data_IF_497345089517
#
_entry.id   IF_497345089517
#
_cell.length_a   1.000
_cell.length_b   1.000
_cell.length_c   1.000
_cell.angle_alpha   90.00
_cell.angle_beta   90.00
_cell.angle_gamma   90.00
#
_symmetry.space_group_name_H-M   'P 1'
#
loop_
_entity.id
_entity.type
_entity.pdbx_description
1 polymer ?
#
# COMPACT_ATOMS: atom_id res chain seq x y z
N UNK A 1 -26.99 -18.79 -3.19
CA UNK A 1 -26.35 -18.57 -4.09
C UNK A 1 -26.92 -17.77 -5.31
N UNK A 2 -28.09 -18.48 -5.92
CA UNK A 2 -28.68 -17.82 -6.60
C UNK A 2 -28.83 -16.36 -6.44
N UNK A 3 -29.29 -15.93 -5.05
CA UNK A 3 -29.33 -14.64 -5.36
C UNK A 3 -27.90 -13.35 -5.46
N UNK A 4 -27.08 -13.96 -4.99
CA UNK A 4 -25.54 -13.50 -5.46
C UNK A 4 -25.46 -13.64 -6.82
N UNK A 5 -25.58 -14.46 -7.35
CA UNK A 5 -25.58 -14.84 -8.21
C UNK A 5 -26.24 -13.26 -9.17
N UNK A 6 -27.29 -13.41 -9.03
CA UNK A 6 -28.57 -12.28 -9.62
C UNK A 6 -27.86 -11.02 -9.36
N UNK A 7 -27.67 -10.77 -7.91
CA UNK A 7 -26.85 -9.13 -7.37
C UNK A 7 -25.85 -9.04 -8.34
N UNK A 8 -24.92 -10.08 -8.83
CA UNK A 8 -23.62 -9.98 -9.89
C UNK A 8 -24.23 -9.42 -11.27
N UNK A 9 -25.26 -9.61 -11.72
CA UNK A 9 -25.52 -9.65 -12.80
C UNK A 9 -26.74 -8.35 -12.71
N UNK A 10 -27.01 -7.86 -11.70
CA UNK A 10 -27.77 -6.66 -11.98
C UNK A 10 -26.75 -5.68 -11.71
N UNK A 11 -26.04 -5.55 -10.82
CA UNK A 11 -24.44 -4.45 -10.31
C UNK A 11 -23.63 -4.35 -11.79
N UNK A 12 -23.65 -5.29 -12.54
CA UNK A 12 -22.79 -5.65 -13.81
C UNK A 12 -23.85 -4.82 -14.77
N UNK A 13 -24.91 -4.53 -14.75
CA UNK A 13 -26.14 -4.05 -15.54
C UNK A 13 -26.18 -2.46 -15.09
N UNK A 14 -26.26 -2.12 -14.12
CA UNK A 14 -26.34 -0.44 -14.11
C UNK A 14 -25.66 0.68 -14.70
N UNK A 15 -24.31 0.21 -14.55
CA UNK A 15 -23.95 1.46 -15.86
C UNK A 15 -24.58 1.39 -17.39
N UNK A 16 -25.00 0.51 -17.66
CA UNK A 16 -25.70 0.89 -18.76
C UNK A 16 -27.20 1.68 -18.76
N UNK A 17 -27.44 2.05 -17.67
CA UNK A 17 -28.50 2.75 -17.26
C UNK A 17 -28.13 4.27 -17.16
N UNK A 18 -26.47 4.66 -17.48
CA UNK A 18 -25.90 6.29 -17.35
C UNK A 18 -26.68 6.82 -18.47
N UNK A 19 -26.63 6.62 -19.37
CA UNK A 19 -27.21 7.50 -20.58
C UNK A 19 -28.67 8.18 -19.81
N UNK A 20 -29.58 7.44 -19.48
CA UNK A 20 -30.96 7.79 -18.92
C UNK A 20 -30.51 8.49 -17.54
N UNK A 21 -29.88 8.18 -16.85
CA UNK A 21 -29.55 8.81 -15.26
C UNK A 21 -29.05 10.61 -15.81
N UNK A 22 -28.17 10.03 -16.74
CA UNK A 22 -27.52 11.47 -17.48
C UNK A 22 -28.77 12.67 -17.75
N UNK A 23 -30.07 11.87 -18.69
CA UNK A 23 -31.23 12.54 -19.41
C UNK A 23 -31.89 12.93 -17.53
N UNK A 24 -31.60 12.74 -16.45
CA UNK A 24 -32.80 13.10 -15.78
C UNK A 24 -32.67 14.14 -15.00
N UNK A 25 -31.13 14.89 -14.90
CA UNK A 25 -30.22 16.28 -15.05
C UNK A 25 -30.51 16.66 -13.55
N UNK A 26 -30.76 15.92 -12.26
CA UNK A 26 -31.33 16.65 -10.85
C UNK A 26 -30.17 15.74 -10.12
N UNK A 27 -29.54 14.73 -10.46
CA UNK A 27 -28.34 13.63 -9.90
C UNK A 27 -28.92 12.76 -8.78
N UNK A 28 -30.84 12.85 -8.71
CA UNK A 28 -31.09 12.04 -7.99
C UNK A 28 -31.06 10.64 -7.73
N UNK A 29 -31.24 9.79 -9.21
CA UNK A 29 -30.85 8.77 -9.65
C UNK A 29 -30.26 8.19 -9.58
N UNK A 30 -28.51 8.62 -9.97
CA UNK A 30 -27.48 8.40 -9.36
C UNK A 30 -27.17 8.34 -8.04
N UNK A 31 -27.08 9.36 -7.21
CA UNK A 31 -27.25 9.43 -5.98
C UNK A 31 -27.49 8.19 -5.23
N UNK A 32 -29.19 7.71 -5.63
CA UNK A 32 -30.19 7.20 -5.19
C UNK A 32 -28.92 5.66 -5.57
N UNK A 33 -28.87 5.59 -6.50
CA UNK A 33 -28.17 4.41 -7.31
C UNK A 33 -27.11 3.91 -6.69
N UNK A 34 -25.77 4.74 -6.29
CA UNK A 34 -24.99 4.74 -5.77
C UNK A 34 -24.76 4.22 -4.27
N UNK A 35 -25.68 4.87 -3.66
CA UNK A 35 -25.51 5.04 -2.02
C UNK A 35 -26.24 3.83 -2.13
N UNK A 36 -27.81 3.08 -2.77
CA UNK A 36 -28.12 1.70 -2.30
C UNK A 36 -26.97 0.68 -2.64
N UNK A 37 -26.01 0.88 -3.50
CA UNK A 37 -25.07 -0.08 -4.46
C UNK A 37 -24.18 -0.44 -3.16
N UNK A 38 -23.50 0.66 -2.60
CA UNK A 38 -22.64 0.64 -1.35
C UNK A 38 -23.26 0.42 -0.04
N UNK A 39 -24.63 0.68 0.59
CA UNK A 39 -25.48 0.17 1.17
C UNK A 39 -25.54 -1.56 1.13
N UNK A 40 -26.02 -1.90 0.03
CA UNK A 40 -25.76 -3.60 -0.34
C UNK A 40 -24.71 -4.02 -0.31
N UNK A 41 -23.48 -3.44 -0.29
CA UNK A 41 -22.52 -4.34 -0.40
C UNK A 41 -21.94 -4.26 0.85
N UNK A 42 -22.17 -3.92 2.29
CA UNK A 42 -22.30 -3.77 3.51
C UNK A 42 -22.96 -4.95 4.28
N UNK A 43 -24.34 -5.38 3.12
CA UNK A 43 -24.94 -6.46 3.45
C UNK A 43 -24.91 -7.94 2.97
N UNK A 44 -23.36 -7.80 1.79
CA UNK A 44 -23.17 -8.81 1.42
C UNK A 44 -21.23 -8.92 1.98
N UNK A 45 -21.73 -9.83 3.14
CA UNK A 45 -20.77 -10.65 3.85
C UNK A 45 -20.45 -11.78 3.60
N UNK A 46 -19.39 -12.63 3.76
CA UNK A 46 -19.04 -13.61 3.48
C UNK A 46 -18.82 -14.54 5.48
N UNK A 47 -19.04 -15.51 5.47
CA UNK A 47 -18.98 -16.15 7.05
C UNK A 47 -17.90 -16.60 6.92
N UNK A 48 -16.75 -17.15 7.96
CA UNK A 48 -15.85 -17.75 8.41
C UNK A 48 -16.29 -19.21 7.86
N UNK A 49 -17.70 -19.47 7.97
CA UNK A 49 -18.15 -21.14 8.06
C UNK A 49 -19.07 -21.18 6.26
N UNK A 50 -18.61 -20.11 5.53
CA UNK A 50 -18.71 -20.15 4.48
C UNK A 50 -17.73 -21.43 3.37
N UNK A 51 -18.06 -21.98 2.50
CA UNK A 51 -17.20 -22.86 1.19
C UNK A 51 -16.35 -21.53 0.48
N UNK A 52 -16.01 -22.47 -0.21
CA UNK A 52 -14.63 -21.72 -0.76
C UNK A 52 -15.51 -20.82 -2.10
N UNK A 53 -16.55 -21.67 -2.60
CA UNK A 53 -17.39 -21.21 -3.74
C UNK A 53 -18.33 -20.33 -3.66
N UNK A 54 -18.89 -19.93 -1.96
CA UNK A 54 -20.07 -19.20 -1.66
C UNK A 54 -18.75 -18.13 -1.43
N UNK A 55 -17.98 -17.88 -1.29
CA UNK A 55 -16.67 -17.04 -0.89
C UNK A 55 -16.73 -16.78 -2.24
N UNK A 56 -15.86 -17.18 -3.00
CA UNK A 56 -16.01 -16.87 -4.46
C UNK A 56 -17.06 -16.07 -4.97
N UNK A 57 -18.39 -16.17 -4.76
CA UNK A 57 -19.46 -15.71 -5.06
C UNK A 57 -20.16 -14.43 -4.45
N UNK A 58 -19.16 -13.90 -3.12
CA UNK A 58 -19.42 -12.96 -2.18
C UNK A 58 -18.04 -12.13 -2.90
N UNK A 59 -17.16 -12.43 -3.22
CA UNK A 59 -15.98 -11.54 -3.48
C UNK A 59 -16.34 -10.83 -4.80
N UNK A 60 -16.69 -11.87 -5.72
CA UNK A 60 -17.26 -11.28 -7.16
C UNK A 60 -18.63 -10.57 -7.22
N UNK A 61 -19.55 -10.65 -5.82
CA UNK A 61 -20.49 -9.73 -6.32
C UNK A 61 -20.14 -8.14 -5.76
N UNK A 62 -19.25 -8.15 -4.72
CA UNK A 62 -19.28 -7.09 -3.76
C UNK A 62 -18.03 -6.21 -4.65
N UNK A 63 -17.18 -6.84 -5.70
CA UNK A 63 -16.37 -6.25 -6.95
C UNK A 63 -16.96 -5.87 -8.03
N UNK A 64 -18.18 -6.61 -8.26
CA UNK A 64 -19.37 -5.95 -8.99
C UNK A 64 -20.01 -4.88 -8.85
N UNK A 65 -20.29 -4.36 -7.53
CA UNK A 65 -20.95 -3.31 -6.49
C UNK A 65 -19.40 -2.31 -6.66
N UNK A 66 -18.43 -2.21 -6.32
CA UNK A 66 -17.66 -1.63 -6.07
C UNK A 66 -16.88 -1.44 -7.76
N UNK A 67 -16.91 -1.91 -8.37
CA UNK A 67 -16.41 -1.48 -10.06
C UNK A 67 -17.15 -0.76 -10.29
N UNK A 68 -18.63 -1.39 -10.63
CA UNK A 68 -20.08 -0.35 -10.88
C UNK A 68 -20.35 0.91 -10.97
N UNK A 69 -19.71 1.19 -9.16
CA UNK A 69 -20.38 2.28 -8.50
C UNK A 69 -19.31 3.40 -9.12
N UNK A 70 -17.70 2.95 -9.46
CA UNK A 70 -16.85 3.89 -9.81
C UNK A 70 -17.33 4.23 -11.11
N UNK A 71 -17.89 3.29 -11.88
CA UNK A 71 -17.77 3.40 -13.51
C UNK A 71 -19.08 4.75 -13.08
N UNK A 72 -20.51 4.65 -12.52
CA UNK A 72 -21.48 5.21 -12.66
C UNK A 72 -20.33 6.91 -12.28
N UNK A 73 -19.93 6.60 -11.19
CA UNK A 73 -19.42 8.00 -10.71
C UNK A 73 -18.30 8.89 -11.76
N UNK A 74 -17.88 7.71 -12.37
CA UNK A 74 -16.95 8.39 -13.38
C UNK A 74 -17.55 9.28 -14.16
N UNK A 75 -19.02 8.44 -14.48
CA UNK A 75 -19.90 9.33 -15.79
C UNK A 75 -20.78 10.70 -15.86
N UNK A 76 -21.05 10.51 -14.41
CA UNK A 76 -22.20 11.30 -13.40
C UNK A 76 -20.94 11.78 -12.37
N UNK A 77 -20.23 12.28 -12.38
CA UNK A 77 -19.40 13.10 -11.40
C UNK A 77 -20.24 14.55 -10.68
N UNK A 78 -20.36 15.05 -11.65
CA UNK A 78 -21.25 16.51 -11.59
C UNK A 78 -22.63 16.02 -11.18
N UNK A 79 -23.41 15.38 -11.85
CA UNK A 79 -24.54 14.87 -10.67
C UNK A 79 -24.71 14.10 -9.43
N UNK A 80 -23.81 13.71 -9.49
CA UNK A 80 -23.33 13.06 -7.96
C UNK A 80 -23.30 14.17 -6.84
N UNK A 81 -22.51 15.75 -7.46
CA UNK A 81 -22.42 16.16 -6.27
C UNK A 81 -23.25 17.14 -5.09
N UNK A 82 -24.93 17.18 -5.62
CA UNK A 82 -25.50 17.18 -4.24
C UNK A 82 -25.90 15.71 -2.97
N UNK A 83 -25.32 14.71 -3.65
CA UNK A 83 -25.51 13.70 -3.07
C UNK A 83 -23.68 12.94 -2.54
N UNK A 84 -22.95 14.19 -2.92
CA UNK A 84 -21.57 13.45 -1.85
C UNK A 84 -20.81 13.28 -1.17
N UNK A 85 -22.00 13.95 -0.07
CA UNK A 85 -21.78 13.97 1.38
C UNK A 85 -21.79 12.19 1.80
N UNK A 86 -22.95 12.18 1.59
CA UNK A 86 -23.77 10.66 1.66
C UNK A 86 -22.99 9.43 1.11
N UNK A 87 -22.43 9.56 -0.16
CA UNK A 87 -21.76 8.81 -0.39
C UNK A 87 -20.37 8.43 0.32
N UNK A 88 -19.86 9.51 0.17
CA UNK A 88 -18.61 10.00 0.86
C UNK A 88 -18.77 9.46 2.16
N UNK A 89 -19.80 9.34 3.29
CA UNK A 89 -19.79 9.28 4.62
C UNK A 89 -20.19 7.52 4.25
N UNK A 90 -20.60 6.61 3.54
CA UNK A 90 -20.75 5.06 3.04
C UNK A 90 -19.62 4.58 2.80
N UNK A 91 -18.83 5.46 2.16
CA UNK A 91 -17.80 4.70 0.96
C UNK A 91 -16.73 5.13 2.89
N UNK A 92 -16.62 5.79 3.87
CA UNK A 92 -15.54 5.68 4.31
C UNK A 92 -15.50 5.24 5.89
N UNK A 93 -17.66 4.97 6.26
CA UNK A 93 -17.30 3.51 7.00
C UNK A 93 -17.72 1.89 6.39
N UNK A 94 -17.27 2.13 5.31
CA UNK A 94 -16.84 0.41 4.18
C UNK A 94 -15.47 0.36 4.57
N UNK A 95 -14.49 1.93 4.50
CA UNK A 95 -12.72 1.86 4.86
C UNK A 95 -12.65 1.05 5.80
N UNK A 96 -13.39 1.71 6.97
CA UNK A 96 -13.62 1.54 8.40
C UNK A 96 -13.69 -0.19 8.93
N UNK A 97 -14.57 -0.58 7.93
CA UNK A 97 -14.88 -1.90 8.38
C UNK A 97 -13.59 -3.26 8.13
N UNK A 98 -13.94 -3.86 9.04
CA UNK A 98 -12.63 -5.36 8.58
C UNK A 98 -12.96 -6.09 7.61
N UNK A 99 -14.08 -6.07 6.92
CA UNK A 99 -14.73 -6.99 5.99
C UNK A 99 -14.12 -6.37 4.68
N UNK A 100 -13.73 -5.67 4.28
CA UNK A 100 -13.47 -4.83 2.76
C UNK A 100 -11.68 -5.39 2.49
N UNK A 101 -11.95 -6.04 1.32
CA UNK A 101 -10.23 -7.08 0.56
C UNK A 101 -9.57 -6.14 0.14
N UNK A 102 -8.02 -6.05 0.03
CA UNK A 102 -7.23 -4.82 -0.33
C UNK A 102 -7.45 -4.49 -1.86
N UNK A 103 -7.58 -5.20 -2.50
CA UNK A 103 -8.77 -4.88 -3.80
C UNK A 103 -10.05 -4.01 -3.75
N UNK A 104 -10.16 -4.17 -2.97
CA UNK A 104 -11.90 -3.36 -2.72
C UNK A 104 -11.69 -2.18 -2.09
N UNK A 105 -10.86 -1.98 -1.38
CA UNK A 105 -10.06 -0.90 -0.48
C UNK A 105 -9.82 0.17 -1.93
N UNK A 106 -8.79 -0.64 -2.68
CA UNK A 106 -8.28 0.78 -4.02
C UNK A 106 -9.44 1.14 -4.63
N UNK A 107 -11.06 0.29 -4.93
CA UNK A 107 -12.23 0.40 -6.03
C UNK A 107 -12.60 1.78 -4.75
N UNK A 108 -12.41 1.62 -3.43
CA UNK A 108 -13.68 2.51 -2.84
C UNK A 108 -13.01 3.95 -2.48
N UNK A 109 -11.73 3.92 -2.45
CA UNK A 109 -10.80 4.75 -2.43
C UNK A 109 -10.91 5.58 -4.37
N UNK A 110 -10.80 4.89 -5.44
CA UNK A 110 -10.95 5.27 -6.51
C UNK A 110 -12.27 6.12 -6.81
N UNK A 111 -13.66 5.40 -6.18
CA UNK A 111 -14.76 6.18 -5.89
C UNK A 111 -14.87 7.34 -5.30
N UNK A 112 -14.18 7.63 -4.19
CA UNK A 112 -14.06 8.92 -3.45
C UNK A 112 -13.30 9.66 -4.04
N UNK A 113 -12.03 9.58 -5.00
CA UNK A 113 -11.24 10.77 -5.81
C UNK A 113 -12.15 11.12 -6.96
N UNK A 114 -12.78 10.19 -7.53
CA UNK A 114 -13.82 10.54 -8.69
C UNK A 114 -15.09 11.57 -8.28
N UNK A 115 -15.54 11.43 -7.02
CA UNK A 115 -16.26 12.22 -6.28
C UNK A 115 -15.42 13.80 -5.81
N UNK A 116 -14.12 13.84 -6.18
CA UNK A 116 -13.58 14.96 -5.69
C UNK A 116 -13.59 15.75 -7.01
N UNK A 117 -13.33 15.23 -8.18
CA UNK A 117 -13.33 16.01 -9.36
C UNK A 117 -13.85 17.22 -9.52
N UNK A 118 -15.58 17.61 -9.06
CA UNK A 118 -16.62 17.98 -9.80
C UNK A 118 -16.32 19.11 -8.85
N UNK A 119 -15.06 19.03 -7.42
CA UNK A 119 -15.24 20.24 -6.43
C UNK A 119 -14.44 21.70 -7.05
N UNK A 120 -15.30 22.32 -7.28
CA UNK A 120 -14.78 23.64 -7.81
C UNK A 120 -13.17 24.47 -7.78
N UNK A 121 -12.93 24.21 -6.31
CA UNK A 121 -11.70 25.05 -5.34
C UNK A 121 -10.78 24.07 -5.00
N UNK A 122 -9.61 24.80 -5.07
CA UNK A 122 -8.24 24.07 -4.65
C UNK A 122 -8.27 23.57 -3.01
N UNK A 123 -8.94 24.60 -2.11
CA UNK A 123 -9.49 24.59 -0.50
C UNK A 123 -10.22 23.49 -0.45
N UNK A 124 -11.63 23.26 -1.27
CA UNK A 124 -12.06 22.44 -0.88
C UNK A 124 -11.85 20.80 -1.29
N UNK A 125 -10.77 20.54 -2.37
CA UNK A 125 -10.50 19.81 -2.72
C UNK A 125 -9.32 19.12 -1.45
N UNK A 126 -8.52 19.82 -0.66
CA UNK A 126 -7.30 19.66 0.31
C UNK A 126 -7.80 19.99 1.07
N UNK A 127 -9.40 20.26 1.50
CA UNK A 127 -10.20 19.89 2.81
C UNK A 127 -10.74 18.64 2.58
N UNK A 128 -11.34 17.95 1.69
CA UNK A 128 -11.40 16.64 1.18
C UNK A 128 -10.42 15.94 1.32
N UNK A 129 -9.07 16.42 0.52
CA UNK A 129 -7.99 15.07 0.75
C UNK A 129 -7.79 15.10 2.44
N UNK A 130 -7.57 15.93 2.97
CA UNK A 130 -7.43 16.13 4.48
C UNK A 130 -8.11 14.90 5.20
N UNK A 131 -9.78 15.25 5.01
CA UNK A 131 -10.81 13.88 5.81
C UNK A 131 -10.41 12.58 4.99
N UNK A 132 -10.29 12.13 4.00
CA UNK A 132 -10.05 10.91 3.04
C UNK A 132 -8.43 10.44 3.76
N UNK A 133 -7.68 11.84 4.47
CA UNK A 133 -5.97 10.97 4.84
C UNK A 133 -6.34 10.70 5.94
N UNK A 134 -7.45 11.44 6.62
CA UNK A 134 -6.85 11.28 8.50
C UNK A 134 -7.42 10.22 8.89
N UNK A 135 -8.04 9.23 8.84
CA UNK A 135 -7.90 7.88 9.55
C UNK A 135 -6.66 7.35 9.04
N UNK A 136 -6.31 7.09 8.19
CA UNK A 136 -5.12 5.99 7.79
C UNK A 136 -4.02 7.06 8.09
N UNK A 137 -3.75 8.31 8.52
CA UNK A 137 -2.60 8.87 9.03
C UNK A 137 -2.59 8.77 10.36
N UNK A 138 -3.80 8.85 11.13
CA UNK A 138 -4.19 8.67 12.31
C UNK A 138 -3.79 7.09 12.70
N UNK A 139 -4.00 6.31 12.41
CA UNK A 139 -3.54 4.68 12.45
C UNK A 139 -2.11 4.77 12.20
N UNK A 140 -1.61 5.50 11.37
CA UNK A 140 -0.67 5.14 10.81
C UNK A 140 0.71 5.89 11.62
N UNK A 141 0.89 7.04 12.44
CA UNK A 141 1.27 8.06 13.37
C UNK A 141 0.89 6.87 15.13
N UNK A 142 0.08 6.04 15.09
CA UNK A 142 -0.28 5.27 16.15
C UNK A 142 0.89 4.77 16.94
N UNK A 143 0.70 4.50 18.37
CA UNK A 143 1.62 3.95 19.37
C UNK A 143 2.02 2.68 18.78
N UNK A 144 0.94 1.87 18.39
CA UNK A 144 0.48 0.62 18.22
C UNK A 144 1.19 0.44 16.88
N UNK A 145 0.95 1.02 15.79
CA UNK A 145 2.08 0.70 14.68
C UNK A 145 3.50 0.91 14.43
N UNK A 146 3.84 2.32 15.60
CA UNK A 146 5.00 2.81 15.71
C UNK A 146 5.82 1.78 16.42
N UNK A 147 5.73 0.91 16.98
CA UNK A 147 6.10 -0.56 17.94
C UNK A 147 5.96 -1.46 16.93
N UNK A 148 5.16 -2.02 16.01
CA UNK A 148 5.31 -2.89 15.29
C UNK A 148 6.77 -2.75 14.57
N UNK A 149 6.69 -1.29 13.34
CA UNK A 149 7.39 -1.23 12.48
C UNK A 149 8.75 -0.61 12.78
N UNK A 150 8.98 -0.30 14.29
CA UNK A 150 10.23 -0.01 15.09
C UNK A 150 11.68 -1.67 15.29
N UNK A 151 10.23 -2.32 15.24
CA UNK A 151 10.95 -3.70 16.20
C UNK A 151 11.49 -4.91 14.79
N UNK A 152 12.23 -5.15 14.48
CA UNK A 152 12.67 -6.33 13.52
C UNK A 152 12.61 -7.71 14.00
N UNK A 153 13.61 -7.46 15.02
CA UNK A 153 13.30 -9.14 15.99
C UNK A 153 12.54 -9.22 16.30
N UNK A 154 11.21 -8.41 16.40
CA UNK A 154 10.13 -8.63 17.27
C UNK A 154 9.54 -9.99 15.91
N UNK A 155 10.03 -9.96 14.66
CA UNK A 155 8.97 -10.29 13.61
C UNK A 155 10.03 -11.40 13.17
N UNK A 156 11.35 -12.25 13.63
CA UNK A 156 11.67 -13.38 13.52
C UNK A 156 12.32 -14.11 14.52
N UNK A 157 11.92 -13.36 15.67
CA UNK A 157 12.44 -14.16 17.22
C UNK A 157 11.32 -14.38 17.80
N UNK A 158 9.40 -14.56 17.16
CA UNK A 158 8.90 -15.02 17.98
C UNK A 158 8.46 -14.96 19.32
N UNK A 159 8.66 -13.97 19.93
CA UNK A 159 8.49 -14.00 21.58
C UNK A 159 9.73 -15.21 22.25
N UNK A 160 10.50 -15.54 22.26
CA UNK A 160 10.98 -16.54 22.96
C UNK A 160 11.99 -15.74 24.35
N UNK A 161 11.68 -16.28 25.53
CA UNK A 161 12.67 -17.56 25.64
C UNK A 161 12.33 -19.43 26.35
N UNK A 162 12.34 -20.26 25.24
CA UNK A 162 12.40 -21.32 26.13
C UNK A 162 11.35 -22.48 26.03
N UNK A 163 10.78 -22.14 24.67
CA UNK A 163 9.68 -22.96 24.32
C UNK A 163 9.59 -23.71 23.23
N UNK A 164 10.12 -25.08 22.77
CA UNK A 164 9.45 -25.58 20.86
C UNK A 164 7.89 -25.60 21.47
N UNK A 165 7.17 -24.91 20.59
CA UNK A 165 6.18 -25.05 20.33
C UNK A 165 5.91 -25.75 18.64
N UNK A 166 6.64 -26.60 18.08
CA UNK A 166 6.02 -27.52 17.34
C UNK A 166 4.46 -28.17 17.60
N UNK A 167 3.70 -26.80 16.60
CA UNK A 167 2.00 -27.29 16.68
C UNK A 167 1.83 -26.51 15.69
N UNK A 168 1.03 -26.39 14.18
CA UNK A 168 0.59 -25.39 13.39
C UNK A 168 -0.68 -24.91 13.72
N UNK A 169 -0.72 -24.14 15.06
CA UNK A 169 -1.77 -23.50 16.00
C UNK A 169 -1.48 -22.76 16.75
N UNK A 170 -0.21 -22.32 17.00
CA UNK A 170 0.34 -21.13 17.78
C UNK A 170 -0.22 -19.60 17.15
N UNK A 171 -1.02 -18.79 17.83
CA UNK A 171 -1.19 -17.28 17.40
C UNK A 171 0.42 -16.77 17.57
N UNK A 172 0.03 -16.01 16.83
CA UNK A 172 1.52 -15.45 16.12
C UNK A 172 0.94 -13.90 16.23
N UNK A 173 1.50 -13.45 17.63
CA UNK A 173 0.39 -11.81 18.53
C UNK A 173 0.77 -10.77 17.75
N UNK A 174 1.70 -11.07 16.72
CA UNK A 174 2.22 -9.84 15.45
C UNK A 174 1.43 -9.99 14.54
N UNK A 175 0.74 -10.95 14.14
CA UNK A 175 0.10 -11.36 12.85
C UNK A 175 -1.00 -10.52 12.16
N UNK A 176 -2.21 -10.21 13.76
CA UNK A 176 -2.93 -9.15 13.40
C UNK A 176 -2.53 -7.77 13.21
N UNK A 177 -1.10 -7.23 13.94
CA UNK A 177 -0.66 -5.74 13.95
C UNK A 177 0.03 -5.92 12.67
N UNK A 178 0.65 -6.86 11.94
CA UNK A 178 1.32 -6.84 11.07
C UNK A 178 0.53 -6.30 9.82
N UNK A 179 -0.73 -7.23 9.54
CA UNK A 179 -2.05 -7.29 9.13
C UNK A 179 -2.33 -5.46 8.81
N UNK A 180 -2.58 -5.18 9.58
CA UNK A 180 -3.24 -3.72 10.29
C UNK A 180 -1.93 -2.43 9.52
N UNK A 181 -0.80 -3.24 10.40
CA UNK A 181 -0.05 -2.24 9.09
C UNK A 181 0.35 -2.32 7.80
N UNK A 182 0.44 -3.28 7.09
CA UNK A 182 0.68 -3.10 6.15
C UNK A 182 -1.00 -3.26 5.44
N UNK A 183 -2.37 -3.22 5.60
CA UNK A 183 -3.70 -2.09 4.96
C UNK A 183 -3.38 -0.90 5.41
N UNK A 184 -2.42 -0.64 6.41
CA UNK A 184 -2.74 0.87 6.83
C UNK A 184 -1.66 1.28 5.26
N UNK A 185 -0.45 0.90 4.97
CA UNK A 185 0.65 1.24 4.20
C UNK A 185 -0.03 0.91 2.65
N UNK A 186 -0.94 0.13 2.38
CA UNK A 186 -1.55 0.60 1.25
C UNK A 186 -2.12 1.35 0.97
N UNK A 187 -3.40 1.33 1.96
CA UNK A 187 -4.28 2.48 2.13
C UNK A 187 -3.40 3.90 1.76
N UNK A 188 -2.47 4.32 2.34
CA UNK A 188 -1.54 5.40 2.07
C UNK A 188 -1.51 5.76 0.66
N UNK A 189 -1.03 3.99 -0.14
CA UNK A 189 -0.31 4.65 -0.88
C UNK A 189 -1.24 4.49 -2.54
N UNK A 190 -2.46 4.04 -2.17
CA UNK A 190 -3.77 4.06 -2.76
C UNK A 190 -4.07 5.74 -3.06
N UNK A 191 -3.93 6.06 -2.27
CA UNK A 191 -4.37 8.05 -1.31
C UNK A 191 -3.32 8.50 -2.89
N UNK A 192 -2.09 8.69 -1.81
CA UNK A 192 -0.69 9.14 -2.44
C UNK A 192 -0.71 8.94 -4.00
N UNK A 193 -0.84 7.67 -4.18
CA UNK A 193 -0.83 7.46 -5.92
C UNK A 193 -1.75 8.07 -6.89
N UNK A 194 -3.16 8.54 -6.12
CA UNK A 194 -4.49 9.43 -6.79
C UNK A 194 -3.92 10.38 -6.49
N UNK A 195 -3.18 11.11 -6.24
CA UNK A 195 -3.06 12.86 -5.60
C UNK A 195 -1.85 12.82 -6.65
N UNK A 196 -0.67 11.93 -6.22
CA UNK A 196 -0.10 12.59 -7.61
C UNK A 196 0.14 12.37 -8.86
N UNK A 197 -0.93 11.72 -9.27
CA UNK A 197 -1.01 10.84 -10.93
C UNK A 197 -2.46 11.72 -11.38
N UNK A 198 -3.01 12.20 -10.16
CA UNK A 198 -4.53 13.05 -10.40
C UNK A 198 -4.85 14.24 -11.47
N UNK A 199 -5.91 14.84 -11.50
CA UNK A 199 -5.61 15.69 -12.56
C UNK A 199 -4.89 17.44 -12.51
N UNK A 200 -4.74 18.30 -12.56
CA UNK A 200 -4.44 19.56 -12.09
C UNK A 200 -4.82 20.31 -11.07
N UNK A 201 -6.25 19.83 -11.16
CA UNK A 201 -7.10 20.81 -9.57
C UNK A 201 -6.38 19.97 -7.90
N UNK A 202 -6.44 18.36 -8.45
CA UNK A 202 -5.39 17.41 -7.12
C UNK A 202 -4.40 17.65 -6.61
N UNK A 203 -3.73 17.80 -7.57
CA UNK A 203 -2.12 17.62 -7.49
C UNK A 203 -2.05 19.84 -6.63
N UNK A 204 -2.71 20.77 -7.33
CA UNK A 204 -2.63 21.57 -6.33
C UNK A 204 -2.86 21.89 -5.35
N UNK A 205 -3.66 20.72 -4.68
CA UNK A 205 -4.78 20.68 -4.04
C UNK A 205 -3.77 20.03 -2.27
N UNK A 206 -3.38 18.53 -3.34
CA UNK A 206 -1.71 17.81 -2.03
C UNK A 206 -0.57 18.80 -1.92
N UNK A 207 -0.72 20.14 -2.88
CA UNK A 207 0.59 21.11 -2.36
C UNK A 207 0.10 22.14 -1.55
N UNK A 208 -0.93 22.12 -0.57
CA UNK A 208 -1.70 23.00 0.19
C UNK A 208 -0.79 22.93 1.73
N UNK A 209 -0.75 23.18 2.46
CA UNK A 209 0.29 22.86 3.54
C UNK A 209 -0.71 22.30 4.49
N UNK A 210 -1.44 22.38 4.39
CA UNK A 210 -2.78 21.32 5.70
C UNK A 210 -2.14 19.90 4.85
N UNK A 211 -2.73 19.51 3.76
CA UNK A 211 -2.14 18.58 2.90
C UNK A 211 -0.81 17.83 3.22
N UNK A 212 0.37 18.74 3.49
CA UNK A 212 1.77 18.54 3.48
C UNK A 212 1.82 18.26 4.71
N UNK A 213 1.51 18.98 5.43
CA UNK A 213 1.10 18.42 7.40
C UNK A 213 0.72 16.76 7.43
N UNK A 214 0.31 16.15 6.78
CA UNK A 214 -0.32 14.89 6.64
C UNK A 214 0.55 14.37 6.09
N UNK A 215 1.14 14.38 5.17
CA UNK A 215 2.60 13.87 4.03
C UNK A 215 4.05 14.11 5.47
N UNK A 216 3.61 15.10 5.96
CA UNK A 216 5.42 14.94 7.22
C UNK A 216 5.00 13.82 8.18
N UNK A 217 3.70 13.63 9.15
CA UNK A 217 3.47 12.77 9.97
C UNK A 217 3.68 11.50 9.29
N UNK A 218 3.49 11.25 7.81
CA UNK A 218 3.84 9.48 7.49
C UNK A 218 5.08 9.27 7.56
N UNK A 219 6.02 10.20 7.20
CA UNK A 219 7.28 9.79 6.77
C UNK A 219 8.58 9.23 7.78
N UNK A 220 7.94 9.40 9.60
CA UNK A 220 8.99 8.66 10.68
C UNK A 220 8.71 7.31 10.96
N UNK A 221 7.49 6.80 10.84
CA UNK A 221 7.24 5.70 10.55
C UNK A 221 7.43 4.64 9.05
N UNK A 222 7.51 5.37 7.90
CA UNK A 222 7.90 4.96 6.80
C UNK A 222 9.49 4.72 6.81
N UNK A 223 9.96 5.72 7.39
CA UNK A 223 11.52 5.74 7.55
C UNK A 223 11.97 4.50 8.77
N UNK A 224 11.01 4.08 9.92
CA UNK A 224 11.31 3.07 10.63
C UNK A 224 11.11 1.95 10.09
N UNK A 225 10.06 1.02 9.41
CA UNK A 225 9.80 0.15 8.64
C UNK A 225 10.86 0.14 7.70
N UNK A 226 11.39 1.08 6.96
CA UNK A 226 12.40 0.47 5.99
C UNK A 226 13.38 0.43 6.34
N UNK A 227 13.90 1.05 7.98
CA UNK A 227 15.10 0.65 8.43
C UNK A 227 15.00 -1.03 8.81
N UNK A 228 13.70 -1.06 9.61
CA UNK A 228 13.65 -2.43 10.52
C UNK A 228 13.59 -3.30 8.89
N UNK A 229 13.46 -3.50 7.93
CA UNK A 229 13.20 -4.74 6.88
C UNK A 229 14.80 -4.46 6.67
N UNK A 230 15.85 -3.26 6.31
CA UNK A 230 16.86 -3.25 6.10
C UNK A 230 18.13 -4.26 7.12
N UNK A 231 17.33 -3.81 8.23
CA UNK A 231 18.36 -4.52 9.85
C UNK A 231 18.30 -6.14 9.35
N UNK A 232 17.04 -6.47 9.02
CA UNK A 232 16.99 -8.25 8.80
C UNK A 232 18.10 -8.57 7.82
N UNK A 233 18.61 -7.78 7.12
CA UNK A 233 19.74 -8.64 6.25
C UNK A 233 21.07 -8.61 6.49
N UNK A 234 21.57 -7.81 8.12
CA UNK A 234 22.10 -7.64 8.41
C UNK A 234 22.75 -8.91 8.97
N UNK A 235 23.89 -9.52 8.78
CA UNK A 235 24.98 -10.83 9.06
C UNK A 235 24.73 -11.53 10.37
N UNK A 236 24.72 -10.58 11.20
CA UNK A 236 24.84 -10.63 12.22
C UNK A 236 23.06 -11.15 13.06
N UNK A 237 22.08 -10.23 12.28
CA UNK A 237 20.70 -10.83 12.41
C UNK A 237 20.47 -12.20 11.40
N UNK A 238 20.67 -12.07 10.38
CA UNK A 238 20.61 -13.53 9.57
C UNK A 238 20.90 -14.66 10.29
N UNK A 239 21.78 -14.63 11.05
CA UNK A 239 22.66 -15.87 11.55
C UNK A 239 22.28 -16.13 12.90
N UNK A 240 21.20 -15.29 13.55
CA UNK A 240 20.21 -15.38 14.77
C UNK A 240 18.99 -16.00 14.15
N UNK A 241 18.40 -15.19 13.34
CA UNK A 241 17.26 -16.50 12.84
C UNK A 241 17.04 -17.69 13.02
N UNK A 242 16.25 -18.49 14.02
CA UNK A 242 15.79 -19.85 13.94
C UNK A 242 15.74 -20.76 12.59
N UNK A 243 16.30 -22.01 12.43
CA UNK A 243 15.84 -22.61 11.30
C UNK A 243 14.36 -22.92 10.50
N UNK A 244 13.31 -22.63 11.47
CA UNK A 244 12.20 -22.52 10.76
C UNK A 244 12.00 -20.92 10.50
N UNK A 245 12.68 -19.99 10.65
CA UNK A 245 12.56 -19.14 9.80
C UNK A 245 13.45 -18.59 8.68
N UNK A 246 14.41 -19.09 8.37
CA UNK A 246 15.36 -19.03 7.45
C UNK A 246 14.63 -19.03 6.16
N UNK A 247 13.39 -19.32 6.03
CA UNK A 247 12.47 -19.38 4.47
C UNK A 247 12.26 -17.94 4.28
N UNK A 248 12.70 -16.85 5.41
CA UNK A 248 11.97 -15.33 4.74
C UNK A 248 13.45 -14.99 3.99
N UNK A 249 15.11 -16.02 4.32
CA UNK A 249 16.10 -15.44 2.73
C UNK A 249 16.09 -15.86 1.78
N UNK A 250 14.76 -17.28 1.65
CA UNK A 250 14.62 -17.92 -0.05
C UNK A 250 14.41 -16.93 -0.95
N UNK A 251 14.87 -17.05 -2.29
CA UNK A 251 14.70 -16.23 -3.34
C UNK A 251 13.25 -16.81 -4.42
N UNK A 252 12.11 -17.02 -3.83
CA UNK A 252 10.81 -17.04 -4.70
C UNK A 252 11.13 -16.75 -6.34
N UNK A 253 11.74 -15.77 -6.56
CA UNK A 253 12.08 -15.36 -7.72
C UNK A 253 12.89 -16.14 -8.41
N UNK A 254 13.98 -16.46 -8.00
CA UNK A 254 15.09 -17.01 -8.28
C UNK A 254 14.19 -18.97 -9.00
N UNK A 255 13.79 -19.39 -7.80
CA UNK A 255 12.86 -20.50 -7.59
C UNK A 255 12.24 -20.54 -8.88
N UNK A 256 10.99 -19.59 -9.09
CA UNK A 256 10.45 -19.39 -10.24
C UNK A 256 11.45 -19.34 -11.76
N UNK A 257 12.55 -18.86 -12.04
CA UNK A 257 12.95 -18.60 -12.92
C UNK A 257 13.84 -19.33 -12.91
N UNK A 258 14.31 -20.38 -12.45
CA UNK A 258 15.01 -21.63 -12.67
C UNK A 258 14.22 -23.02 -12.76
N UNK A 259 13.06 -23.01 -12.22
CA UNK A 259 11.96 -24.30 -12.25
C UNK A 259 10.55 -23.95 -13.06
N UNK A 260 10.64 -23.70 -14.23
CA UNK A 260 9.00 -23.32 -15.43
C UNK A 260 8.03 -24.13 -14.66
N UNK A 261 8.34 -25.03 -14.03
CA UNK A 261 6.98 -26.02 -13.31
C UNK A 261 6.78 -25.58 -11.90
N UNK A 262 7.86 -24.48 -11.27
CA UNK A 262 7.83 -24.02 -10.10
C UNK A 262 6.31 -23.55 -9.93
N UNK A 263 5.35 -24.25 -9.39
CA UNK A 263 3.86 -24.09 -8.72
C UNK A 263 4.38 -23.52 -6.92
N UNK A 264 3.59 -22.33 -6.75
CA UNK A 264 3.65 -22.42 -5.02
C UNK A 264 2.44 -23.07 -4.64
N UNK A 265 2.95 -23.93 -3.75
CA UNK A 265 2.42 -25.06 -3.47
C UNK A 265 1.09 -24.33 -2.35
N UNK A 266 -0.03 -25.09 -2.62
CA UNK A 266 -0.87 -24.38 -1.53
C UNK A 266 -0.83 -24.29 -0.77
N UNK A 267 0.05 -25.82 -0.24
CA UNK A 267 0.87 -26.18 1.55
C UNK A 267 1.56 -25.12 1.68
N UNK A 268 2.25 -24.38 1.11
CA UNK A 268 3.23 -23.41 1.59
C UNK A 268 2.04 -21.98 1.76
N UNK A 269 1.01 -21.68 1.42
CA UNK A 269 0.38 -20.20 1.76
C UNK A 269 -0.05 -19.90 3.11
N UNK A 270 0.07 -21.68 3.66
CA UNK A 270 -0.67 -21.17 5.14
C UNK A 270 0.45 -21.19 6.28
N UNK A 271 1.23 -21.80 6.06
CA UNK A 271 2.34 -21.86 6.95
C UNK A 271 2.87 -20.70 7.40
N UNK A 272 3.17 -20.05 8.77
CA UNK A 272 3.47 -19.23 9.65
C UNK A 272 4.58 -18.27 8.83
N UNK A 273 5.83 -19.18 8.85
CA UNK A 273 7.21 -18.61 7.95
C UNK A 273 6.99 -17.94 6.54
N UNK A 274 5.76 -18.71 5.61
CA UNK A 274 5.35 -18.21 4.17
C UNK A 274 4.30 -17.14 4.24
N UNK A 275 3.85 -17.32 5.39
CA UNK A 275 2.84 -15.85 5.53
C UNK A 275 3.70 -14.75 5.96
N UNK A 276 5.02 -15.22 6.96
CA UNK A 276 5.79 -13.79 7.09
C UNK A 276 6.78 -13.31 6.04
N UNK A 277 7.27 -13.86 4.85
CA UNK A 277 7.62 -14.10 3.60
C UNK A 277 6.77 -13.21 3.13
N UNK A 278 5.58 -13.42 2.85
CA UNK A 278 4.64 -12.42 2.39
C UNK A 278 4.21 -11.20 2.16
N UNK A 279 4.02 -11.32 3.91
CA UNK A 279 3.84 -9.95 4.44
C UNK A 279 5.55 -8.84 4.43
N UNK A 280 6.47 -9.56 4.79
CA UNK A 280 8.02 -9.06 3.99
C UNK A 280 7.86 -8.51 3.13
N UNK A 281 7.82 -8.98 1.61
CA UNK A 281 8.01 -8.34 0.56
C UNK A 281 7.23 -7.57 0.46
N UNK A 282 5.41 -7.72 0.81
CA UNK A 282 4.54 -6.67 0.24
C UNK A 282 4.71 -5.33 1.05
N UNK A 283 5.24 -5.45 2.43
CA UNK A 283 5.40 -4.25 3.27
C UNK A 283 6.67 -3.26 2.76
N UNK A 284 7.96 -4.16 2.43
CA UNK A 284 8.82 -3.96 1.41
C UNK A 284 8.71 -3.25 -0.02
N UNK A 285 8.13 -4.04 -0.66
CA UNK A 285 7.66 -3.25 -2.26
C UNK A 285 6.46 -2.02 -2.03
N UNK A 286 5.37 -2.04 -1.34
CA UNK A 286 4.76 -0.85 -0.32
C UNK A 286 5.00 0.07 -0.04
N UNK A 287 6.19 0.04 1.16
CA UNK A 287 7.03 1.14 1.53
C UNK A 287 7.49 1.72 1.11
N UNK A 288 8.46 1.17 0.21
CA UNK A 288 9.63 1.76 -0.89
C UNK A 288 8.51 2.30 -1.69
N UNK A 289 7.31 1.91 -2.86
CA UNK A 289 6.46 3.01 -3.62
C UNK A 289 6.24 3.88 -2.99
N UNK A 290 5.52 3.69 -1.60
CA UNK A 290 4.87 4.83 -1.21
C UNK A 290 5.67 6.07 -1.04
N UNK A 291 7.02 5.84 -0.60
CA UNK A 291 8.27 6.79 -0.09
C UNK A 291 8.55 7.43 -1.85
N UNK A 292 8.80 6.63 -2.66
CA UNK A 292 8.61 7.25 -3.80
C UNK A 292 7.71 7.96 -4.74
N UNK A 293 6.51 7.57 -4.28
CA UNK A 293 5.39 8.68 -4.02
C UNK A 293 5.38 10.01 -3.60
N UNK A 294 5.37 9.63 -2.24
CA UNK A 294 5.08 11.03 -1.70
C UNK A 294 6.27 12.15 -1.92
N UNK A 295 7.63 11.99 -2.42
CA UNK A 295 8.20 13.07 -3.58
C UNK A 295 7.20 14.00 -4.19
N UNK A 296 6.39 13.12 -5.06
CA UNK A 296 5.34 14.55 -5.91
C UNK A 296 4.89 15.28 -5.13
N UNK A 297 4.71 15.31 -3.52
CA UNK A 297 4.10 16.37 -2.63
C UNK A 297 5.02 17.72 -2.47
N UNK A 298 6.25 17.40 -3.14
CA UNK A 298 6.90 18.55 -3.15
C UNK A 298 7.00 19.14 -1.84
N UNK A 299 6.62 20.33 -1.59
CA UNK A 299 7.06 20.42 -0.13
C UNK A 299 6.59 20.02 1.22
N UNK A 300 5.48 18.89 0.80
CA UNK A 300 5.52 18.27 2.05
C UNK A 300 6.43 17.30 2.12
N UNK A 301 7.19 16.75 1.21
CA UNK A 301 7.73 15.47 1.44
C UNK A 301 9.52 16.50 1.79
N UNK A 302 9.88 17.32 0.55
CA UNK A 302 11.53 17.71 0.85
C UNK A 302 11.30 18.58 1.95
N UNK A 303 10.25 19.39 2.11
CA UNK A 303 10.55 20.40 3.30
C UNK A 303 10.44 19.86 4.86
N UNK A 304 10.20 18.44 4.62
CA UNK A 304 10.51 17.81 6.12
C UNK A 304 11.71 17.17 6.15
N UNK A 305 11.97 16.64 4.97
CA UNK A 305 13.74 16.18 5.24
C UNK A 305 14.84 17.68 5.32
N UNK A 306 14.54 18.50 4.86
CA UNK A 306 15.25 19.54 5.11
C UNK A 306 14.42 19.76 6.67
N UNK A 307 13.51 20.04 7.31
CA UNK A 307 13.52 20.21 8.39
C UNK A 307 14.09 19.19 9.60
N UNK A 308 13.96 17.80 8.98
CA UNK A 308 14.76 16.71 9.68
C UNK A 308 15.32 15.99 9.00
N UNK A 309 16.87 16.17 8.21
CA UNK A 309 17.80 15.30 7.99
C UNK A 309 17.94 13.87 8.33
N UNK A 310 17.52 13.97 9.84
CA UNK A 310 17.78 12.52 10.18
C UNK A 310 16.56 11.49 9.96
N UNK A 311 15.48 11.73 9.24
CA UNK A 311 14.81 10.66 8.34
C UNK A 311 15.75 10.29 6.82
N UNK A 312 16.81 10.83 6.68
CA UNK A 312 17.47 10.06 5.40
C UNK A 312 17.75 8.73 6.34
N UNK A 313 18.95 8.94 7.07
CA UNK A 313 19.84 7.90 7.53
C UNK A 313 19.17 6.58 7.77
N UNK A 314 17.68 6.58 8.39
CA UNK A 314 16.79 4.94 8.40
C UNK A 314 16.91 4.71 6.90
N UNK A 315 16.96 5.22 6.12
CA UNK A 315 16.79 4.91 4.43
C UNK A 315 17.83 4.43 4.21
N UNK A 316 18.68 4.80 4.12
CA UNK A 316 20.39 4.33 3.58
C UNK A 316 20.73 3.42 4.49
N UNK A 317 20.47 3.11 5.68
CA UNK A 317 21.17 1.81 6.26
C UNK A 317 20.88 0.91 6.32
N UNK A 318 21.98 -0.07 6.37
CA UNK A 318 22.43 -1.09 6.08
C UNK A 318 22.28 -1.84 4.51
N UNK A 319 22.09 -0.72 3.16
CA UNK A 319 22.20 -1.47 1.81
C UNK A 319 23.24 -2.35 1.27
N UNK A 320 24.08 -1.86 2.36
CA UNK A 320 25.60 -2.79 1.61
C UNK A 320 25.21 -4.38 2.09
N UNK A 321 24.52 -4.66 2.94
CA UNK A 321 24.06 -5.95 3.24
C UNK A 321 23.19 -6.47 2.92
N UNK A 322 21.75 -5.90 1.91
CA UNK A 322 20.63 -5.98 1.24
C UNK A 322 21.11 -6.96 -0.17
N UNK A 323 20.26 -7.76 -0.90
CA UNK A 323 20.55 -8.54 -2.00
C UNK A 323 20.22 -7.79 -2.75
N UNK A 324 20.92 -7.56 -4.37
CA UNK A 324 20.65 -7.44 -5.52
C UNK A 324 19.71 -7.33 -5.78
N UNK A 325 18.32 -8.23 -5.74
CA UNK A 325 17.00 -8.07 -5.95
C UNK A 325 16.42 -6.74 -5.35
N UNK A 326 16.55 -6.90 -3.82
CA UNK A 326 15.80 -5.47 -3.00
C UNK A 326 16.94 -4.06 -3.63
N UNK A 327 17.82 -4.04 -3.73
CA UNK A 327 18.69 -2.69 -4.31
C UNK A 327 18.11 -2.42 -5.63
N UNK A 328 17.80 -3.20 -6.64
CA UNK A 328 17.38 -2.77 -7.76
C UNK A 328 15.96 -2.26 -7.10
N UNK A 329 15.05 -2.89 -6.53
CA UNK A 329 13.43 -1.91 -6.23
C UNK A 329 14.04 -0.73 -5.65
N UNK A 330 14.73 -0.64 -4.18
CA UNK A 330 15.47 0.32 -3.86
C UNK A 330 15.42 1.39 -4.76
N UNK A 331 16.56 0.87 -6.02
CA UNK A 331 16.80 2.32 -6.84
C UNK A 331 15.62 2.36 -7.63
N UNK A 332 15.27 1.71 -8.18
CA UNK A 332 13.50 2.21 -8.85
C UNK A 332 12.66 2.71 -8.29
N UNK A 333 12.50 2.23 -6.87
CA UNK A 333 11.28 3.25 -6.39
C UNK A 333 11.37 3.84 -6.08
N UNK A 334 12.68 4.33 -5.09
CA UNK A 334 12.86 5.20 -3.73
C UNK A 334 13.77 6.09 -4.88
N UNK A 335 14.88 6.02 -5.04
CA UNK A 335 16.70 6.81 -5.56
C UNK A 335 15.75 7.75 -7.01
N UNK A 336 15.19 7.00 -8.06
CA UNK A 336 14.99 7.21 -8.96
C UNK A 336 14.05 8.31 -9.02
N UNK A 337 12.40 8.41 -8.45
CA UNK A 337 12.13 8.92 -8.17
C UNK A 337 12.30 10.58 -7.10
N UNK A 338 12.64 9.99 -6.13
CA UNK A 338 13.27 10.96 -4.71
C UNK A 338 14.44 12.34 -5.94
N UNK A 339 15.28 11.08 -6.60
CA UNK A 339 16.82 12.16 -7.43
C UNK A 339 15.68 12.77 -8.28
N UNK A 340 14.53 12.72 -9.42
CA UNK A 340 14.32 13.22 -10.41
C UNK A 340 13.02 14.78 -9.81
N UNK A 341 12.76 14.15 -8.47
CA UNK A 341 11.77 15.40 -7.84
C UNK A 341 12.15 16.59 -6.97
N UNK A 342 13.65 16.63 -7.01
CA UNK A 342 14.90 16.91 -5.84
C UNK A 342 14.66 18.85 -6.93
N UNK A 343 14.43 19.19 -5.17
CA UNK A 343 14.51 20.82 -5.48
C UNK A 343 16.12 20.82 -5.79
N UNK A 344 16.40 22.24 -6.57
CA UNK A 344 17.61 21.84 -6.86
C UNK A 344 18.81 22.50 -5.52
N UNK A 345 17.82 23.33 -4.71
CA UNK A 345 19.09 23.80 -3.30
C UNK A 345 19.18 22.40 -2.19
N UNK A 346 18.45 21.51 -2.52
CA UNK A 346 18.56 19.53 -1.85
C UNK A 346 18.64 18.87 -2.57
N UNK A 347 19.26 18.98 -4.06
CA UNK A 347 20.41 18.15 -4.62
C UNK A 347 22.06 17.92 -3.99
N UNK A 348 22.23 18.76 -3.75
CA UNK A 348 23.68 18.78 -3.31
C UNK A 348 23.64 17.77 -1.95
N UNK A 349 22.81 18.37 -1.00
CA UNK A 349 22.77 17.58 0.52
C UNK A 349 21.87 16.23 0.11
N UNK A 350 21.29 15.81 -0.86
CA UNK A 350 20.58 14.59 -0.72
C UNK A 350 21.75 13.60 -1.66
N UNK A 351 22.73 13.89 -2.60
CA UNK A 351 23.76 13.53 -3.74
C UNK A 351 24.90 13.31 -2.75
N UNK A 352 24.85 13.82 -2.13
CA UNK A 352 26.06 13.70 -0.66
C UNK A 352 25.23 12.27 0.01
N UNK A 353 24.57 12.14 1.18
CA UNK A 353 23.81 11.54 2.01
C UNK A 353 23.33 10.30 1.64
N UNK A 354 22.74 10.14 0.35
CA UNK A 354 21.95 9.25 -0.14
C UNK A 354 22.92 8.26 -1.89
N UNK A 355 22.69 9.48 -2.39
CA UNK A 355 22.62 9.03 -3.88
C UNK A 355 24.27 8.78 -4.17
N UNK A 356 24.90 9.40 -3.36
CA UNK A 356 26.44 9.01 -3.21
C UNK A 356 26.94 7.61 -2.90
N UNK A 357 26.44 7.53 -2.01
CA UNK A 357 27.36 5.91 -1.45
C UNK A 357 26.46 4.76 -1.91
N UNK A 358 25.03 5.21 -2.28
CA UNK A 358 24.23 4.10 -2.94
C UNK A 358 24.82 3.84 -4.25
N UNK A 359 24.96 4.93 -4.90
CA UNK A 359 25.86 4.75 -6.61
C UNK A 359 27.38 3.89 -6.08
N UNK A 360 28.20 4.21 -5.23
CA UNK A 360 28.91 4.01 -5.09
C UNK A 360 29.33 2.01 -4.56
N UNK A 361 28.25 1.93 -4.24
CA UNK A 361 28.23 0.48 -3.50
C UNK A 361 27.42 -0.36 -4.67
N UNK A 362 26.46 0.41 -5.73
CA UNK A 362 26.09 -0.23 -6.82
C UNK A 362 27.23 -0.60 -7.71
N UNK A 363 27.87 0.22 -7.98
CA UNK A 363 29.23 0.32 -8.89
C UNK A 363 30.24 -1.13 -8.50
N UNK A 364 30.82 -1.20 -7.18
CA UNK A 364 30.84 -2.08 -6.33
C UNK A 364 30.95 -3.28 -6.88
N UNK A 365 29.69 -3.54 -6.50
CA UNK A 365 28.83 -5.03 -6.72
C UNK A 365 28.60 -5.03 -8.30
N UNK A 366 28.46 -4.32 -9.10
CA UNK A 366 28.66 -4.71 -10.29
C UNK A 366 30.20 -5.25 -10.87
N UNK A 367 30.94 -4.66 -10.28
CA UNK A 367 32.35 -4.66 -10.52
C UNK A 367 32.42 -5.99 -10.75
N UNK A 368 32.36 -6.78 -9.01
CA UNK A 368 32.88 -8.02 -8.86
C UNK A 368 31.93 -8.55 -9.26
N UNK A 369 30.65 -8.37 -9.24
CA UNK A 369 30.21 -9.95 -9.87
C UNK A 369 30.38 -10.00 -11.34
N UNK A 370 30.84 -8.79 -12.78
CA UNK A 370 31.12 -9.18 -14.03
C UNK A 370 33.05 -9.51 -13.44
N UNK A 371 33.45 -9.12 -12.67
CA UNK A 371 35.09 -9.93 -12.65
C UNK A 371 34.47 -11.28 -12.20
N UNK A 372 34.12 -11.91 -11.02
CA UNK A 372 33.96 -13.22 -11.11
C UNK A 372 32.82 -13.82 -12.63
N UNK A 373 32.31 -13.33 -13.23
CA UNK A 373 31.59 -14.05 -14.54
C UNK A 373 32.74 -14.14 -15.69
N UNK A 374 33.91 -13.29 -15.37
CA UNK A 374 34.88 -13.09 -16.63
C UNK A 374 35.63 -14.48 -15.57
N UNK A 375 35.78 -14.66 -14.60
CA UNK A 375 37.03 -15.88 -14.26
C UNK A 375 36.30 -17.09 -14.05
N UNK A 376 35.16 -17.12 -14.46
CA UNK A 376 34.53 -18.39 -14.90
C UNK A 376 34.34 -18.67 -16.06
N UNK A 377 34.94 -17.90 -16.98
CA UNK A 377 34.77 -18.27 -18.38
C UNK A 377 36.09 -18.64 -19.05
N UNK A 378 36.67 -18.94 -18.25
CA UNK A 378 38.27 -18.80 -18.37
C UNK A 378 38.51 -20.30 -17.18
#
# INVERSE_FOLDING_TARGET
NGDLFVAGVVFRSLPTMIPFLKGQGNGQGAGYIVSRMLTRYKTIQWSPTDDASRRTLVLNARRRISTSSVKIAHALATELLPHRGEVTGLAQELLGSSAITSDEVAHIYELLFVLSNPVPSVEDQAVFLREVMSAPVIEWVSQATTDVVSRPQAWIHGTEPGGARASGQGDDPLREPRVKCQGTIMTLLCIVRRCVTGGSALRAAAATPSVNEQVAMVLPNLANIIHSIHTLWLPEVRAGVSPVWQGIYRSVEYEVTADPEFRLGEDMSSSPPSELCTWLRHSRDSAYQLLGMLCGFKQGFYGSIEANPSLLKPLTCHIPSMENRHLRQWLRLVVTPVALGCPKHMLDPLMGQVLAPVLALAFGRLNEGYGAMRGRGA
#
